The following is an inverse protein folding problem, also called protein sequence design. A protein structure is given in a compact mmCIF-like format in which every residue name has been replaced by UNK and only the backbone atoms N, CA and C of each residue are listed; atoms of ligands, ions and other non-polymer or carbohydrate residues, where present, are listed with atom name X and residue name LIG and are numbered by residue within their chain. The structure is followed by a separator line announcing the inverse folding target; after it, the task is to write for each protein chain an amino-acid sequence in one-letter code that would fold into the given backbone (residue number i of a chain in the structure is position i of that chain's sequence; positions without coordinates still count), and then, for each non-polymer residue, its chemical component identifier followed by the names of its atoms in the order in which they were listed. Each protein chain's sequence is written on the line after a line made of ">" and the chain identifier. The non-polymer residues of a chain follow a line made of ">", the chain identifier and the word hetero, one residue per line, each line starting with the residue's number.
data_IF_160609475006
#
_entry.id   IF_160609475006
#
_cell.length_a   1.000
_cell.length_b   1.000
_cell.length_c   1.000
_cell.angle_alpha   90.00
_cell.angle_beta   90.00
_cell.angle_gamma   90.00
#
_symmetry.space_group_name_H-M   'P 1'
#
loop_
_entity.id
_entity.type
_entity.pdbx_description
1 polymer ?
#
# COMPACT_ATOMS: atom_id res chain seq x y z
N UNK A 1 -7.57 4.61 5.68
CA UNK A 1 -6.58 3.64 4.78
C UNK A 1 -5.51 4.22 6.31
N UNK A 2 -5.25 2.69 6.98
CA UNK A 2 -4.58 2.85 7.88
C UNK A 2 -3.43 2.30 7.87
N UNK A 3 -2.50 2.25 9.15
CA UNK A 3 -1.49 1.20 9.00
C UNK A 3 -1.74 -0.19 9.43
N UNK A 4 -1.34 -1.22 8.42
CA UNK A 4 -2.31 -2.98 8.34
C UNK A 4 -3.19 -2.99 7.55
N UNK A 5 -3.97 -1.78 6.79
CA UNK A 5 -4.58 -2.05 5.95
C UNK A 5 -4.25 -2.65 4.35
N UNK A 6 -4.54 -3.21 3.96
CA UNK A 6 -4.13 -4.02 2.80
C UNK A 6 -5.03 -3.61 1.50
N UNK A 7 -3.75 -3.14 0.67
CA UNK A 7 -3.84 -1.88 -0.30
C UNK A 7 -3.53 -2.50 -1.87
N UNK A 8 -3.87 -1.86 -2.76
CA UNK A 8 -3.78 -2.40 -4.88
C UNK A 8 -3.28 -1.24 -5.02
N UNK A 9 -2.21 -1.10 -5.58
CA UNK A 9 -0.80 -0.40 -6.28
C UNK A 9 -1.80 0.73 -7.89
N UNK A 10 -2.91 1.28 -7.84
CA UNK A 10 -3.76 1.36 -9.32
C UNK A 10 -3.19 2.48 -9.94
N UNK A 11 -2.04 2.91 -10.25
CA UNK A 11 -1.32 3.01 -11.10
C UNK A 11 -1.79 4.88 -11.62
N UNK A 12 -2.08 5.69 -10.48
CA UNK A 12 -2.67 7.10 -10.67
C UNK A 12 -1.33 8.05 -10.09
N UNK A 13 -0.09 7.98 -11.41
CA UNK A 13 1.11 9.07 -10.98
C UNK A 13 1.96 8.53 -10.89
N UNK A 14 3.22 9.24 -10.76
CA UNK A 14 4.67 9.21 -10.88
C UNK A 14 4.93 7.76 -9.69
N UNK A 15 4.96 7.11 -9.78
CA UNK A 15 5.69 6.74 -8.69
C UNK A 15 7.72 6.17 -8.93
N UNK A 16 8.02 6.60 -7.63
CA UNK A 16 9.53 6.94 -8.08
C UNK A 16 10.39 5.36 -7.44
N UNK A 17 9.99 4.49 -8.22
CA UNK A 17 10.43 3.15 -8.08
C UNK A 17 10.08 2.45 -9.76
N UNK A 18 10.76 2.39 -10.67
CA UNK A 18 10.20 1.51 -12.02
C UNK A 18 9.76 0.05 -11.83
N UNK A 19 10.03 -0.86 -10.55
CA UNK A 19 9.91 -1.98 -10.10
C UNK A 19 8.57 -2.10 -10.05
N UNK A 20 7.80 -1.36 -9.35
CA UNK A 20 6.52 -1.50 -8.71
C UNK A 20 5.70 -1.11 -9.80
N UNK A 21 4.54 -2.06 -10.36
CA UNK A 21 3.86 -2.00 -10.94
C UNK A 21 2.08 -1.94 -10.59
N UNK A 22 1.63 -1.86 -11.74
CA UNK A 22 -0.11 -1.42 -11.42
C UNK A 22 -0.55 -3.07 -11.06
N UNK A 23 -1.35 -2.43 -10.16
CA UNK A 23 -1.65 -4.12 -9.20
C UNK A 23 -0.74 -4.85 -8.24
N UNK A 24 0.36 -4.24 -7.87
CA UNK A 24 0.87 -4.67 -6.83
C UNK A 24 0.05 -4.65 -5.81
N UNK A 25 0.39 -5.60 -5.10
CA UNK A 25 -1.20 -5.48 -3.66
C UNK A 25 0.18 -5.77 -2.30
N UNK A 26 -0.38 -4.76 -1.59
CA UNK A 26 0.86 -4.55 0.09
C UNK A 26 -0.12 -4.13 1.17
N UNK A 27 0.78 -4.03 1.91
CA UNK A 27 0.29 -3.57 3.20
C UNK A 27 0.75 -1.92 4.00
N UNK A 28 -0.04 -1.21 4.30
CA UNK A 28 0.25 -0.06 4.70
C UNK A 28 1.13 -0.16 6.18
N UNK A 29 2.57 0.11 6.09
CA UNK A 29 3.03 0.04 7.30
C UNK A 29 4.02 1.20 7.78
N UNK A 30 3.73 2.34 6.88
CA UNK A 30 3.59 3.99 7.48
C UNK A 30 2.77 4.75 7.03
N UNK A 31 2.53 6.14 7.50
CA UNK A 31 1.84 7.23 6.87
C UNK A 31 2.60 8.18 7.47
N UNK A 32 3.10 9.59 6.93
CA UNK A 32 3.57 10.51 7.60
C UNK A 32 3.22 11.87 6.25
N UNK A 33 3.05 12.79 6.88
CA UNK A 33 2.38 14.39 6.37
C UNK A 33 3.56 14.75 6.47
N UNK A 34 3.88 15.55 4.98
CA UNK A 34 4.58 16.69 5.18
C UNK A 34 4.13 17.89 4.08
N UNK A 35 3.94 19.25 4.88
CA UNK A 35 3.76 20.23 4.48
C UNK A 35 2.32 20.40 3.22
N UNK A 36 1.59 19.79 4.66
CA UNK A 36 0.10 19.34 4.33
C UNK A 36 -0.12 18.33 3.02
N UNK A 37 0.79 17.43 2.54
CA UNK A 37 0.64 16.69 1.88
C UNK A 37 0.99 14.85 2.58
N UNK A 38 0.31 13.91 1.71
CA UNK A 38 0.65 12.43 2.95
C UNK A 38 0.97 11.84 1.80
N UNK A 39 2.07 11.31 2.56
CA UNK A 39 2.70 9.94 1.87
C UNK A 39 2.64 9.04 2.84
N UNK A 40 2.25 7.77 1.95
CA UNK A 40 1.88 6.39 2.45
C UNK A 40 2.87 5.28 1.79
N UNK A 41 3.67 4.66 3.02
CA UNK A 41 4.78 3.47 3.09
C UNK A 41 4.29 2.24 3.03
N UNK A 42 4.08 1.85 1.80
CA UNK A 42 3.29 0.48 1.34
C UNK A 42 4.24 -0.59 0.88
N UNK A 43 4.63 -1.84 1.99
CA UNK A 43 5.19 -2.65 1.91
C UNK A 43 4.47 -4.19 0.90
N UNK A 44 5.10 -4.02 -0.19
CA UNK A 44 4.32 -4.66 -1.23
C UNK A 44 4.85 -6.54 -1.04
N UNK A 45 4.06 -7.44 -1.57
CA UNK A 45 4.66 -8.54 -1.38
C UNK A 45 5.46 -8.92 -2.12
N UNK A 46 5.65 -8.50 -3.29
CA UNK A 46 6.32 -8.46 -4.32
C UNK A 46 7.83 -7.85 -4.27
N UNK A 47 9.05 -8.42 -4.30
CA UNK A 47 10.09 -7.61 -4.10
C UNK A 47 10.38 -6.74 -5.07
N UNK A 48 10.53 -5.30 -4.99
CA UNK A 48 10.80 -4.41 -5.65
C UNK A 48 11.73 -3.69 -6.22
N UNK A 49 12.90 -4.18 -5.07
CA UNK A 49 14.46 -3.44 -5.00
C UNK A 49 13.86 -1.79 -4.40
N UNK A 50 12.90 -2.13 -3.71
CA UNK A 50 12.66 -0.58 -2.94
C UNK A 50 13.53 -0.17 -1.75
N UNK A 51 13.41 0.15 -0.44
CA UNK A 51 13.97 0.64 0.49
C UNK A 51 12.99 -0.89 2.09
N UNK A 52 13.73 -0.50 2.99
CA UNK A 52 12.67 -1.43 4.05
C UNK A 52 11.49 -0.30 4.87
N UNK A 53 11.21 0.47 4.26
CA UNK A 53 10.18 1.50 5.07
C UNK A 53 10.56 2.43 6.27
N UNK A 54 11.89 2.11 6.56
CA UNK A 54 12.42 3.11 8.02
C UNK A 54 12.57 2.11 8.60
N UNK A 55 12.97 1.16 8.38
CA UNK A 55 13.10 -0.28 8.98
C UNK A 55 11.28 -0.66 9.39
N UNK A 56 9.90 -0.23 9.15
CA UNK A 56 8.89 -0.95 9.48
C UNK A 56 8.24 -1.77 8.95
N UNK A 57 9.20 -2.37 7.36
CA UNK A 57 8.75 -3.26 6.70
C UNK A 57 10.19 -3.93 6.02
N UNK A 58 9.65 -4.98 5.18
CA UNK A 58 10.88 -5.68 4.86
C UNK A 58 11.74 -4.82 3.79
N UNK A 59 13.29 -5.05 3.77
CA UNK A 59 14.37 -4.62 2.87
C UNK A 59 13.88 -4.99 1.04
N UNK A 60 14.18 -4.05 0.34
CA UNK A 60 13.81 -4.45 -1.10
C UNK A 60 12.12 -4.42 -1.17
N UNK A 61 10.99 -4.33 -0.58
CA UNK A 61 9.72 -4.43 -0.91
C UNK A 61 8.99 -3.21 -0.46
N UNK A 62 9.60 -2.13 0.41
CA UNK A 62 8.59 -1.00 0.78
C UNK A 62 8.72 0.21 -0.45
N UNK A 63 7.52 0.77 -0.93
CA UNK A 63 7.69 1.91 -1.69
C UNK A 63 6.32 3.46 -0.88
N UNK A 64 7.21 4.34 -0.96
CA UNK A 64 6.33 5.81 -0.26
C UNK A 64 5.32 5.79 -1.69
N UNK A 65 4.06 6.37 -1.59
CA UNK A 65 3.51 6.59 -2.74
C UNK A 65 2.46 7.36 -1.91
N UNK A 66 1.46 8.79 -2.96
CA UNK A 66 0.40 9.46 -2.65
C UNK A 66 -0.22 8.29 -2.24
N UNK A 67 -1.59 8.50 -1.79
CA UNK A 67 -2.71 8.08 -1.15
C UNK A 67 -3.74 7.93 -2.87
N UNK A 68 -3.68 8.75 -3.31
CA UNK A 68 -4.38 8.49 -4.47
C UNK A 68 -3.57 7.17 -5.42
N UNK A 69 -2.22 6.89 -4.98
CA UNK A 69 -2.28 5.69 -6.04
C UNK A 69 -2.38 4.26 -5.42
N UNK A 70 -3.33 4.55 -4.40
CA UNK A 70 -4.26 3.43 -3.97
C UNK A 70 -5.42 2.91 -3.63
N UNK A 71 -5.68 1.88 -3.66
CA UNK A 71 -7.41 1.54 -3.60
C UNK A 71 -7.18 0.20 -2.41
N UNK A 72 -8.09 0.76 -1.09
CA UNK A 72 -8.18 -0.58 -0.70
C UNK A 72 -8.76 -1.25 -0.89
N UNK A 73 -8.29 -2.30 -0.61
CA UNK A 73 -9.13 -4.23 -0.15
C UNK A 73 -9.76 -4.37 0.52
N UNK A 74 -11.01 -4.36 -0.13
CA UNK A 74 -12.38 -4.11 0.45
C UNK A 74 -12.38 -5.15 1.07
N UNK A 75 -12.16 -5.96 2.80
CA UNK A 75 -12.68 -7.31 3.14
C UNK A 75 -13.92 -7.47 3.09
N UNK A 76 -14.22 -8.38 1.99
CA UNK A 76 -15.51 -8.33 1.64
C UNK A 76 -16.11 -9.50 3.18
N UNK A 77 -16.91 -8.64 4.24
CA UNK A 77 -17.81 -9.28 4.93
C UNK A 77 -18.13 -10.80 4.59
N UNK A 78 -17.84 -11.51 5.00
CA UNK A 78 -18.80 -12.63 4.84
C UNK A 78 -19.84 -12.77 5.57
N UNK A 79 -20.89 -11.91 5.51
CA UNK A 79 -21.86 -12.24 5.85
C UNK A 79 -22.64 -13.29 5.59
N UNK A 80 -22.20 -14.15 6.29
CA UNK A 80 -23.30 -15.76 5.95
C UNK A 80 -24.46 -15.29 5.94
N UNK A 81 -25.49 -15.62 4.96
CA UNK A 81 -26.62 -15.30 4.16
C UNK A 81 -27.13 -16.46 5.60
N UNK A 82 -27.63 -16.15 6.71
CA UNK A 82 -28.58 -16.78 7.96
C UNK A 82 -30.45 -16.92 6.89
N UNK A 83 -30.45 -18.47 5.91
CA UNK A 83 -31.71 -18.13 5.57
C UNK A 83 -32.34 -18.59 6.77
N UNK A 84 -33.71 -17.47 7.08
CA UNK A 84 -34.15 -18.07 7.93
C UNK A 84 -36.00 -18.34 7.37
#
# INVERSE_FOLDING_TARGET
>A
MDIGDRVTITNYGHIDNKNVRSRDKGTIVDIVEFKGMYSICVEVDRHIKGHNGNGRGKDGHCVWVSPKTLALEVKKDNKKKRYE
#
